data_IF_465460730519
#
_entry.id   IF_465460730519
#
_cell.length_a   1.000
_cell.length_b   1.000
_cell.length_c   1.000
_cell.angle_alpha   90.00
_cell.angle_beta   90.00
_cell.angle_gamma   90.00
#
_symmetry.space_group_name_H-M   'P 1'
#
loop_
_entity.id
_entity.type
_entity.pdbx_description
1 polymer ?
#
# COMPACT_ATOMS: atom_id res chain seq x y z
N UNK A 1 21.89 -76.72 -5.69
CA UNK A 1 21.96 -75.73 -5.23
C UNK A 1 20.72 -74.80 -5.32
N UNK A 2 19.53 -74.99 -4.47
CA UNK A 2 18.59 -74.35 -4.14
C UNK A 2 17.95 -74.67 -2.65
N UNK A 3 16.77 -73.32 -2.14
CA UNK A 3 16.36 -73.53 -1.29
C UNK A 3 16.79 -72.62 -0.33
N UNK A 4 15.98 -71.38 0.65
CA UNK A 4 14.92 -71.60 0.20
C UNK A 4 14.64 -70.27 1.85
N UNK A 5 13.30 -69.85 1.67
CA UNK A 5 12.79 -69.36 3.22
C UNK A 5 13.43 -67.85 3.77
N UNK A 6 12.81 -66.64 3.28
CA UNK A 6 11.58 -66.27 4.33
C UNK A 6 11.71 -66.90 5.90
N UNK A 7 12.13 -65.65 6.92
CA UNK A 7 11.48 -64.14 6.96
C UNK A 7 11.90 -64.06 8.63
N UNK A 8 12.14 -62.73 9.14
CA UNK A 8 11.30 -62.24 10.15
C UNK A 8 11.70 -60.77 10.93
N UNK A 9 10.73 -60.26 11.44
CA UNK A 9 10.43 -58.87 11.11
C UNK A 9 10.83 -58.26 12.28
N UNK A 10 11.11 -57.04 12.09
CA UNK A 10 11.15 -56.06 13.02
C UNK A 10 12.07 -54.64 12.75
N UNK A 11 11.75 -53.45 12.54
CA UNK A 11 10.71 -52.46 13.84
C UNK A 11 10.21 -51.05 13.03
N UNK A 12 9.17 -51.00 13.13
CA UNK A 12 8.13 -49.55 12.88
C UNK A 12 8.91 -48.22 13.03
N UNK A 13 9.71 -47.97 12.50
CA UNK A 13 10.09 -45.98 12.94
C UNK A 13 9.17 -45.43 12.00
N UNK A 14 7.76 -44.90 12.80
CA UNK A 14 6.95 -43.94 12.58
C UNK A 14 7.70 -42.92 12.00
N UNK A 15 7.52 -42.55 10.93
CA UNK A 15 8.11 -41.19 10.40
C UNK A 15 7.11 -39.87 10.73
N UNK A 16 7.87 -39.29 11.72
CA UNK A 16 7.51 -38.17 12.50
C UNK A 16 6.51 -37.41 11.59
N UNK A 17 5.00 -36.84 11.40
CA UNK A 17 5.40 -36.28 10.06
C UNK A 17 5.30 -34.49 10.55
N UNK A 18 7.04 -34.28 9.99
CA UNK A 18 6.42 -32.42 10.72
C UNK A 18 6.01 -31.91 10.41
N UNK A 19 5.81 -31.26 11.39
CA UNK A 19 4.57 -30.15 11.15
C UNK A 19 5.22 -28.89 10.68
N UNK A 20 4.58 -28.96 9.34
CA UNK A 20 5.17 -27.72 8.60
C UNK A 20 4.26 -26.71 9.35
N UNK A 21 5.00 -26.20 10.48
CA UNK A 21 4.67 -24.57 11.32
C UNK A 21 4.63 -24.31 9.43
N UNK A 22 3.57 -23.19 9.27
CA UNK A 22 3.46 -21.82 8.03
C UNK A 22 4.57 -20.82 8.70
N UNK A 23 5.40 -20.92 7.29
CA UNK A 23 6.60 -19.97 7.59
C UNK A 23 5.90 -18.80 7.91
N UNK A 24 6.57 -17.69 8.59
CA UNK A 24 6.01 -16.45 9.41
C UNK A 24 5.20 -15.91 8.04
N UNK A 25 3.88 -15.54 7.85
CA UNK A 25 3.11 -14.57 7.08
C UNK A 25 3.70 -13.83 6.37
N UNK A 26 4.45 -13.66 5.25
CA UNK A 26 4.90 -12.48 4.94
C UNK A 26 4.17 -11.37 4.73
N UNK A 27 3.87 -10.55 5.57
CA UNK A 27 3.11 -9.64 6.22
C UNK A 27 3.31 -8.80 5.31
N UNK A 28 2.48 -8.44 4.35
CA UNK A 28 2.43 -7.94 3.28
C UNK A 28 3.03 -7.07 3.24
N UNK A 29 4.08 -6.04 2.95
CA UNK A 29 5.08 -4.80 2.94
C UNK A 29 4.36 -3.61 3.14
N UNK A 30 2.67 -3.18 2.53
CA UNK A 30 1.78 -2.54 2.68
C UNK A 30 1.24 -2.72 4.19
N UNK A 31 0.86 -3.68 4.86
CA UNK A 31 0.78 -3.68 5.82
C UNK A 31 1.45 -3.75 7.50
N UNK A 32 2.89 -3.24 6.84
CA UNK A 32 3.94 -3.30 7.79
C UNK A 32 3.65 -1.73 7.75
N UNK A 33 3.60 -0.66 7.43
CA UNK A 33 3.54 0.56 7.09
C UNK A 33 1.92 1.06 7.74
N UNK A 34 1.20 0.58 7.63
CA UNK A 34 -0.61 0.42 8.02
C UNK A 34 -0.45 1.06 9.08
N UNK A 35 0.16 1.78 9.91
CA UNK A 35 -0.20 2.32 11.40
C UNK A 35 0.60 3.93 11.18
N UNK A 36 -0.52 5.08 12.23
CA UNK A 36 0.14 6.06 12.11
C UNK A 36 1.42 6.03 12.79
N UNK A 37 1.73 5.62 13.54
CA UNK A 37 3.05 5.25 14.23
C UNK A 37 4.31 5.13 13.71
N UNK A 38 4.16 4.25 12.78
CA UNK A 38 4.93 3.51 12.09
C UNK A 38 5.43 4.64 10.71
N UNK A 39 4.42 5.15 10.38
CA UNK A 39 4.49 6.15 9.54
C UNK A 39 5.83 7.18 10.23
N UNK A 40 5.22 7.54 11.33
CA UNK A 40 5.99 8.72 12.06
C UNK A 40 7.26 8.41 12.36
N UNK A 41 7.39 6.63 12.91
CA UNK A 41 8.93 6.44 13.15
C UNK A 41 9.69 6.40 11.69
N UNK A 42 9.01 6.27 10.60
CA UNK A 42 9.87 6.32 9.48
C UNK A 42 10.65 7.26 8.71
N UNK A 43 9.31 8.52 8.92
CA UNK A 43 9.73 10.38 9.05
C UNK A 43 10.92 10.77 9.62
N UNK A 44 10.64 10.30 11.29
CA UNK A 44 11.80 10.73 11.95
C UNK A 44 12.85 10.28 11.76
N UNK A 45 13.71 8.63 11.24
CA UNK A 45 14.29 7.90 11.21
C UNK A 45 15.05 8.11 9.54
N UNK A 46 14.10 8.65 8.50
CA UNK A 46 15.18 9.07 7.87
C UNK A 46 16.41 10.35 7.50
N UNK A 47 16.16 11.30 8.54
CA UNK A 47 17.40 12.39 8.49
C UNK A 47 18.43 11.92 9.44
N UNK A 48 18.38 10.40 10.57
CA UNK A 48 18.74 10.38 11.72
C UNK A 48 18.99 9.04 12.17
N UNK A 49 19.84 7.69 12.34
CA UNK A 49 19.70 6.81 13.02
C UNK A 49 19.17 7.48 14.75
N UNK A 50 18.42 6.51 15.36
CA UNK A 50 18.13 6.38 16.70
C UNK A 50 17.81 5.39 17.51
N UNK A 51 17.51 5.38 18.79
CA UNK A 51 17.42 4.05 19.52
C UNK A 51 16.04 4.43 19.69
N UNK A 52 15.15 3.58 20.59
CA UNK A 52 13.46 3.07 20.91
C UNK A 52 13.49 4.39 22.00
N UNK A 53 14.47 4.93 22.70
CA UNK A 53 14.24 5.75 23.77
C UNK A 53 14.36 7.00 23.22
N UNK A 54 15.34 7.72 22.08
CA UNK A 54 15.12 8.90 21.39
C UNK A 54 14.11 9.31 20.60
N UNK A 55 13.98 7.99 19.80
CA UNK A 55 12.39 8.42 19.43
C UNK A 55 11.20 7.93 20.21
N UNK A 56 10.90 7.70 20.67
CA UNK A 56 9.53 7.44 21.85
C UNK A 56 9.65 9.12 22.89
N UNK A 57 10.79 9.76 22.91
CA UNK A 57 10.95 11.12 23.61
C UNK A 57 10.35 12.27 22.78
N UNK A 58 10.81 12.03 20.91
CA UNK A 58 10.57 12.67 20.40
C UNK A 58 9.12 12.85 19.75
N UNK A 59 8.09 10.98 19.97
CA UNK A 59 7.23 11.12 19.35
C UNK A 59 5.94 10.98 20.73
N UNK A 60 6.14 11.26 21.82
CA UNK A 60 5.49 11.57 23.04
C UNK A 60 5.16 9.95 23.24
N UNK A 61 5.79 9.16 23.15
CA UNK A 61 5.01 7.45 22.88
C UNK A 61 6.29 6.90 24.51
N UNK A 62 5.76 5.65 25.00
CA UNK A 62 6.97 4.86 25.63
C UNK A 62 7.53 4.08 25.01
N UNK A 63 8.97 3.99 25.47
CA UNK A 63 9.84 3.36 24.84
C UNK A 63 9.49 1.70 24.60
N UNK A 64 8.72 1.41 25.53
CA UNK A 64 8.32 -0.69 24.96
C UNK A 64 7.05 -0.36 24.05
N UNK A 65 6.34 0.61 23.60
CA UNK A 65 5.54 0.59 22.54
C UNK A 65 6.71 1.10 21.20
N UNK A 66 7.14 1.99 20.93
CA UNK A 66 8.64 2.03 19.74
C UNK A 66 9.06 0.87 19.81
N UNK A 67 9.47 0.12 21.03
CA UNK A 67 10.49 -0.34 20.64
C UNK A 67 9.59 -2.17 20.15
N UNK A 68 8.52 -2.00 20.46
CA UNK A 68 8.13 -2.29 19.69
C UNK A 68 7.65 -2.93 17.64
N UNK A 69 7.25 -1.30 16.99
CA UNK A 69 7.29 -1.08 16.24
C UNK A 69 8.47 -0.88 15.37
N UNK A 70 9.85 -0.71 15.68
CA UNK A 70 10.75 -0.55 15.70
C UNK A 70 11.39 -1.99 15.29
N UNK A 71 11.45 -2.84 15.87
CA UNK A 71 11.21 -4.31 15.36
C UNK A 71 10.48 -5.00 14.39
N UNK A 72 9.65 -4.67 14.00
CA UNK A 72 8.57 -4.72 13.01
C UNK A 72 8.78 -4.50 11.88
N UNK A 73 9.32 -3.02 12.05
CA UNK A 73 9.43 -2.10 10.61
C UNK A 73 10.73 -2.31 10.12
N UNK A 74 11.78 -3.18 11.27
CA UNK A 74 13.33 -3.71 10.94
C UNK A 74 12.88 -5.23 9.99
N UNK A 75 12.41 -5.84 10.65
CA UNK A 75 11.89 -7.23 10.09
C UNK A 75 11.59 -7.82 9.06
N UNK A 76 10.54 -6.32 8.03
CA UNK A 76 9.89 -6.06 7.15
C UNK A 76 11.70 -5.57 6.49
N UNK A 77 12.26 -4.89 6.74
CA UNK A 77 13.22 -4.39 5.71
C UNK A 77 13.59 -3.21 5.50
N UNK A 78 12.58 -2.06 6.27
CA UNK A 78 12.40 -1.17 6.31
C UNK A 78 13.31 -0.38 7.42
N UNK A 79 13.92 -0.55 7.94
CA UNK A 79 14.95 -0.23 8.88
C UNK A 79 16.16 -1.13 8.96
N UNK A 80 17.68 -0.17 9.08
CA UNK A 80 18.67 -1.16 9.22
C UNK A 80 19.00 -0.72 10.80
N UNK A 81 19.91 -1.76 11.15
CA UNK A 81 20.44 -1.41 12.31
C UNK A 81 21.99 -0.44 11.73
N UNK A 82 22.02 0.57 12.74
CA UNK A 82 22.96 1.68 11.98
C UNK A 82 23.51 2.11 13.47
N UNK A 83 23.81 1.00 14.30
CA UNK A 83 24.29 0.84 15.13
C UNK A 83 23.75 0.94 17.06
N UNK A 84 25.12 1.16 17.60
CA UNK A 84 24.68 0.25 19.38
C UNK A 84 24.99 1.54 20.11
N UNK A 85 24.58 1.52 21.36
CA UNK A 85 25.06 2.96 22.21
C UNK A 85 24.96 1.82 23.70
N UNK A 86 25.83 2.69 24.57
CA UNK A 86 25.70 1.94 26.09
C UNK A 86 25.41 2.66 26.79
N UNK A 87 23.89 2.36 27.39
CA UNK A 87 22.92 2.73 28.13
C UNK A 87 22.60 2.28 29.50
N UNK A 88 23.54 3.25 30.70
CA UNK A 88 22.98 2.49 32.44
C UNK A 88 23.32 0.62 32.05
N UNK A 89 24.35 0.36 31.56
CA UNK A 89 24.56 -0.79 31.96
C UNK A 89 24.36 -1.86 30.60
N UNK A 90 23.40 -1.95 29.75
CA UNK A 90 23.44 -2.44 28.83
C UNK A 90 23.65 -1.47 27.28
N UNK A 91 22.96 -2.24 26.64
CA UNK A 91 23.68 -1.61 25.00
C UNK A 91 22.10 -1.61 24.07
N UNK A 92 22.13 -0.25 23.44
CA UNK A 92 20.85 -0.03 22.76
C UNK A 92 21.05 -0.29 21.44
N UNK A 93 20.07 -0.70 20.89
CA UNK A 93 20.05 -0.66 19.34
C UNK A 93 19.91 0.56 18.64
N UNK A 94 20.39 1.21 17.89
CA UNK A 94 19.86 2.51 16.61
C UNK A 94 19.76 1.83 15.59
N UNK A 95 18.25 2.62 14.73
CA UNK A 95 17.66 2.02 13.81
C UNK A 95 18.08 3.41 12.91
N UNK A 96 17.91 3.06 11.43
CA UNK A 96 17.86 4.65 10.34
C UNK A 96 16.94 4.05 9.18
N UNK A 97 16.23 4.53 8.79
CA UNK A 97 15.48 4.07 7.56
C UNK A 97 16.05 3.85 6.09
N UNK A 98 15.53 3.17 5.19
CA UNK A 98 16.36 2.14 4.30
C UNK A 98 15.81 3.11 3.02
N UNK A 99 16.43 3.68 2.91
CA UNK A 99 15.63 4.99 1.42
C UNK A 99 15.46 4.46 0.35
N UNK A 100 15.74 3.15 0.03
CA UNK A 100 15.07 2.36 -1.37
C UNK A 100 13.83 1.27 -1.10
N UNK A 101 13.38 1.32 0.47
CA UNK A 101 12.79 0.09 0.69
C UNK A 101 11.13 0.54 0.40
N UNK A 102 11.12 1.85 -0.41
CA UNK A 102 9.87 2.10 -0.76
C UNK A 102 9.36 0.84 -1.69
N UNK A 103 9.55 0.61 -2.45
CA UNK A 103 9.73 -0.40 -3.65
C UNK A 103 9.77 -1.92 -2.86
N UNK A 104 9.76 -1.93 -1.52
CA UNK A 104 9.39 -3.09 -0.86
C UNK A 104 7.73 -2.78 -0.85
N UNK A 105 6.97 -1.72 -0.73
CA UNK A 105 5.89 -1.50 -0.62
C UNK A 105 5.05 -1.71 -1.59
N UNK A 106 5.48 -2.19 -2.66
CA UNK A 106 4.56 -2.25 -3.74
C UNK A 106 3.67 -3.59 -3.92
N UNK A 107 3.49 -4.41 -3.06
CA UNK A 107 2.76 -5.75 -3.35
C UNK A 107 1.20 -5.72 -2.92
N UNK A 108 0.34 -6.08 -4.06
CA UNK A 108 -1.01 -5.34 -3.77
C UNK A 108 -1.93 -6.66 -3.50
N UNK A 109 -2.01 -6.29 -1.88
CA UNK A 109 -3.42 -6.74 -1.35
C UNK A 109 -4.26 -5.52 -1.17
N UNK A 110 -5.67 -5.58 -1.56
CA UNK A 110 -6.75 -4.75 -1.99
C UNK A 110 -7.43 -4.43 -0.50
N UNK A 111 -7.20 -5.18 0.64
CA UNK A 111 -7.05 -5.02 1.99
C UNK A 111 -6.24 -4.47 3.20
N UNK A 112 -5.05 -4.69 2.08
CA UNK A 112 -4.00 -4.03 3.12
C UNK A 112 -3.78 -2.62 2.39
N UNK A 113 -4.09 -2.60 1.11
CA UNK A 113 -3.94 -0.89 0.47
C UNK A 113 -5.47 -0.02 1.00
N UNK A 114 -6.32 -0.57 1.76
CA UNK A 114 -7.17 0.01 2.25
C UNK A 114 -6.91 0.67 4.11
N UNK A 115 -6.04 -0.39 4.78
CA UNK A 115 -5.82 0.04 6.03
C UNK A 115 -4.14 1.24 5.47
N UNK A 116 -3.42 0.81 4.70
CA UNK A 116 -2.62 2.46 4.33
C UNK A 116 -2.98 2.90 4.16
N UNK A 117 -3.95 3.35 2.96
CA UNK A 117 -4.88 4.59 2.68
C UNK A 117 -5.57 5.18 4.26
N UNK A 118 -6.50 4.44 4.96
CA UNK A 118 -6.26 4.76 6.30
C UNK A 118 -5.39 5.69 7.26
N UNK A 119 -4.20 4.80 7.29
CA UNK A 119 -2.66 5.49 8.60
C UNK A 119 -2.53 6.65 7.34
N UNK A 120 -2.50 6.87 5.76
CA UNK A 120 -1.89 7.92 5.19
C UNK A 120 -3.37 9.08 5.46
N UNK A 121 -4.35 8.85 5.23
CA UNK A 121 -5.41 9.90 5.74
C UNK A 121 -5.31 10.62 6.83
N UNK A 122 -4.67 10.12 8.02
CA UNK A 122 -4.79 10.10 9.56
C UNK A 122 -3.30 10.86 9.73
N UNK A 123 -2.54 10.80 9.16
CA UNK A 123 -1.05 10.91 8.91
C UNK A 123 -1.22 12.40 8.27
N UNK A 124 -2.11 12.19 7.30
CA UNK A 124 -1.84 13.75 6.47
C UNK A 124 -2.98 14.92 7.38
N UNK A 125 -4.14 14.25 7.75
CA UNK A 125 -4.50 15.07 8.84
C UNK A 125 -3.80 15.70 10.00
N UNK A 126 -2.76 14.82 10.29
CA UNK A 126 -2.25 15.47 11.50
C UNK A 126 -1.04 16.30 11.42
N UNK A 127 -0.37 16.26 9.96
CA UNK A 127 0.60 17.04 9.16
C UNK A 127 0.07 18.37 8.90
N UNK A 128 -1.55 18.16 8.01
CA UNK A 128 -2.17 19.32 8.08
C UNK A 128 -2.54 20.37 9.27
N UNK A 129 -2.33 19.73 10.61
CA UNK A 129 -2.86 20.68 11.67
C UNK A 129 -1.60 21.52 12.19
N UNK A 130 -0.38 20.98 11.83
CA UNK A 130 0.67 21.86 11.71
C UNK A 130 1.55 22.45 10.74
N UNK A 131 0.59 22.45 9.83
CA UNK A 131 0.98 24.00 8.37
C UNK A 131 1.39 25.47 8.51
N UNK A 132 2.57 25.61 8.71
CA UNK A 132 3.04 26.92 8.62
C UNK A 132 2.12 27.81 7.93
N UNK A 133 1.31 28.65 8.49
CA UNK A 133 0.15 29.33 7.36
C UNK A 133 1.03 30.29 6.14
N UNK A 134 2.00 30.82 6.23
CA UNK A 134 2.76 32.10 5.14
C UNK A 134 3.98 30.51 4.40
N UNK A 135 3.83 28.89 5.05
CA UNK A 135 4.83 28.30 4.32
C UNK A 135 4.64 28.26 2.70
N UNK A 136 5.42 28.33 1.61
CA UNK A 136 5.28 27.80 0.48
C UNK A 136 5.03 26.28 0.34
N UNK A 137 3.75 25.88 -0.62
CA UNK A 137 3.55 24.55 -1.07
C UNK A 137 3.32 24.63 -2.24
N UNK A 138 2.65 23.50 -2.47
CA UNK A 138 2.24 22.90 -3.68
C UNK A 138 1.32 21.78 -3.49
N UNK A 139 -0.16 22.18 -3.88
CA UNK A 139 -1.24 21.45 -4.36
C UNK A 139 -1.69 21.20 -5.51
N UNK A 140 -1.78 19.48 -5.71
CA UNK A 140 -2.51 19.79 -6.92
C UNK A 140 -3.51 18.37 -6.94
N UNK A 141 -4.93 18.07 -7.60
CA UNK A 141 -5.95 16.97 -7.44
C UNK A 141 -6.09 17.17 -8.65
N UNK A 142 -6.40 15.33 -9.36
CA UNK A 142 -6.55 15.35 -10.92
C UNK A 142 -6.82 14.12 -10.95
N UNK A 143 -7.98 13.68 -11.40
CA UNK A 143 -8.93 12.14 -12.19
C UNK A 143 -8.58 12.88 -13.48
N UNK A 144 -7.41 12.25 -14.46
CA UNK A 144 -7.92 12.41 -15.69
C UNK A 144 -7.16 11.21 -16.46
N UNK A 145 -7.25 11.51 -17.70
CA UNK A 145 -6.77 10.35 -18.69
C UNK A 145 -5.52 11.01 -19.46
N UNK A 146 -4.31 10.32 -19.49
CA UNK A 146 -3.40 10.82 -19.82
C UNK A 146 -2.52 9.91 -20.88
N UNK A 147 -1.58 9.91 -21.48
CA UNK A 147 -1.01 9.01 -22.26
C UNK A 147 -0.02 8.21 -21.66
N UNK A 148 0.84 7.58 -22.25
CA UNK A 148 1.39 6.58 -21.24
C UNK A 148 2.65 7.39 -21.19
N UNK A 149 3.36 8.05 -22.56
CA UNK A 149 4.44 8.57 -21.77
C UNK A 149 4.32 9.55 -20.95
N UNK A 150 3.20 10.49 -20.60
CA UNK A 150 2.61 11.54 -19.47
C UNK A 150 2.74 10.91 -18.40
N UNK A 151 2.26 9.32 -18.17
CA UNK A 151 1.91 8.55 -17.17
C UNK A 151 3.20 8.44 -16.26
N UNK A 152 4.30 7.72 -17.33
CA UNK A 152 5.60 7.41 -16.76
C UNK A 152 6.75 8.52 -16.38
N UNK A 153 6.26 9.68 -16.97
CA UNK A 153 6.99 10.84 -17.18
C UNK A 153 6.38 11.16 -15.22
N UNK A 154 5.10 11.20 -14.96
CA UNK A 154 4.91 11.03 -13.49
C UNK A 154 5.54 10.77 -12.53
N UNK A 155 5.02 9.02 -12.82
CA UNK A 155 5.91 8.58 -11.87
C UNK A 155 7.42 8.56 -11.51
N UNK A 156 8.21 8.76 -12.47
CA UNK A 156 9.55 8.99 -12.70
C UNK A 156 9.75 10.64 -11.22
N UNK A 157 9.25 11.55 -11.38
CA UNK A 157 9.03 12.48 -10.98
C UNK A 157 8.83 12.65 -9.77
N UNK A 158 7.90 11.63 -9.38
CA UNK A 158 6.97 11.29 -7.87
C UNK A 158 8.22 10.81 -7.00
N UNK A 159 9.23 9.63 -7.74
CA UNK A 159 10.08 8.60 -7.70
C UNK A 159 11.49 9.70 -7.16
N UNK A 160 11.44 10.81 -8.05
CA UNK A 160 12.79 11.69 -7.96
C UNK A 160 12.54 12.66 -6.66
N UNK A 161 11.25 13.10 -6.55
CA UNK A 161 11.12 13.74 -5.74
C UNK A 161 11.11 13.25 -4.19
N UNK A 162 10.55 11.74 -3.99
CA UNK A 162 10.85 11.23 -2.74
C UNK A 162 12.55 11.14 -2.62
N UNK A 163 13.18 10.47 -3.34
CA UNK A 163 14.47 10.63 -3.52
C UNK A 163 15.03 11.85 -2.90
N UNK A 164 14.61 12.29 -3.47
CA UNK A 164 15.28 14.29 -2.87
C UNK A 164 14.98 14.04 -1.35
N UNK A 165 14.19 14.09 -0.87
CA UNK A 165 13.53 14.10 -0.16
C UNK A 165 14.17 13.01 1.40
N UNK A 166 14.64 12.21 0.81
CA UNK A 166 15.23 11.09 1.72
C UNK A 166 16.95 11.49 1.56
N UNK A 167 17.32 11.67 0.52
CA UNK A 167 18.63 12.04 0.57
C UNK A 167 19.45 13.22 1.12
N UNK A 168 18.33 14.25 1.17
CA UNK A 168 18.31 15.74 1.82
C UNK A 168 18.08 16.12 2.51
N UNK A 169 17.45 14.70 3.35
CA UNK A 169 16.70 14.82 5.37
C UNK A 169 17.86 14.57 5.74
N UNK A 170 17.74 15.80 7.15
CA UNK A 170 18.55 16.32 7.84
C UNK A 170 18.19 15.69 9.79
N UNK A 171 18.86 15.57 10.26
CA UNK A 171 18.22 15.38 11.63
C UNK A 171 17.42 16.72 12.39
N UNK A 172 16.47 15.95 12.76
CA UNK A 172 15.63 16.69 14.04
C UNK A 172 16.13 18.22 13.97
N UNK A 173 15.28 19.35 14.20
CA UNK A 173 15.80 20.34 14.22
C UNK A 173 17.21 20.92 14.35
N UNK A 174 18.13 20.14 13.15
CA UNK A 174 19.34 20.77 12.94
C UNK A 174 19.18 22.28 12.57
N UNK A 175 19.69 22.54 12.53
CA UNK A 175 20.12 24.01 12.09
C UNK A 175 19.82 24.79 10.65
N UNK A 176 19.10 25.75 10.00
CA UNK A 176 18.90 25.39 9.11
C UNK A 176 17.95 24.20 8.28
N UNK A 177 17.11 23.60 8.81
CA UNK A 177 16.38 22.60 8.57
C UNK A 177 15.11 23.24 7.95
N UNK A 178 14.38 22.81 6.87
CA UNK A 178 13.14 23.12 6.99
C UNK A 178 12.23 21.78 7.46
N UNK A 179 11.67 21.91 7.85
CA UNK A 179 10.59 21.14 8.73
C UNK A 179 9.53 20.84 7.09
N UNK A 180 9.36 20.11 6.94
CA UNK A 180 8.52 19.63 5.39
C UNK A 180 7.35 18.43 5.59
N UNK A 181 6.64 18.48 5.21
CA UNK A 181 6.07 17.53 4.87
C UNK A 181 5.30 16.97 3.58
N UNK A 182 5.52 15.70 2.67
CA UNK A 182 4.91 15.25 1.35
C UNK A 182 4.72 13.93 1.90
N UNK A 183 3.40 13.66 1.24
CA UNK A 183 2.71 12.54 0.52
C UNK A 183 2.68 12.49 -0.82
N UNK A 184 3.21 11.55 -1.37
CA UNK A 184 3.21 11.58 -2.82
C UNK A 184 2.73 10.01 -3.11
N UNK A 185 1.32 10.62 -3.86
CA UNK A 185 0.61 8.84 -3.66
C UNK A 185 -0.27 8.93 -5.38
N UNK A 186 -0.22 7.92 -6.09
CA UNK A 186 -0.26 8.20 -8.02
C UNK A 186 -0.17 7.06 -7.88
N UNK A 187 -1.64 6.42 -8.92
CA UNK A 187 -1.91 5.42 -8.79
C UNK A 187 -2.91 5.42 -10.45
N UNK A 188 -2.72 4.27 -11.31
CA UNK A 188 -3.74 4.51 -12.26
C UNK A 188 -4.64 3.34 -11.64
N UNK A 189 -5.84 4.05 -12.25
CA UNK A 189 -7.11 3.89 -11.39
C UNK A 189 -7.58 2.33 -12.62
N UNK A 190 -8.52 1.64 -12.58
CA UNK A 190 -9.02 0.39 -13.37
C UNK A 190 -9.82 1.38 -14.35
N UNK A 191 -9.70 1.28 -15.47
CA UNK A 191 -11.15 1.72 -16.76
C UNK A 191 -12.31 2.06 -15.90
N UNK A 192 -12.74 2.67 -16.23
CA UNK A 192 -14.43 2.85 -15.78
C UNK A 192 -14.98 1.62 -16.81
N UNK A 193 -16.14 1.32 -16.07
CA UNK A 193 -17.17 1.03 -17.27
C UNK A 193 -17.16 2.08 -18.85
N UNK A 194 -16.67 1.39 -19.70
CA UNK A 194 -16.87 2.26 -20.84
C UNK A 194 -17.92 2.61 -21.49
N UNK A 195 -18.28 3.65 -22.14
CA UNK A 195 -19.43 4.11 -22.40
C UNK A 195 -20.31 2.97 -22.87
N UNK A 196 -21.52 2.66 -22.31
CA UNK A 196 -22.48 1.54 -22.52
C UNK A 196 -22.25 1.70 -24.66
N UNK A 197 -21.96 0.48 -24.62
CA UNK A 197 -22.58 -0.33 -25.70
C UNK A 197 -23.95 0.66 -26.23
N UNK A 198 -23.80 1.86 -26.83
CA UNK A 198 -25.03 2.46 -27.22
C UNK A 198 -25.34 1.44 -28.46
N UNK A 199 -26.35 0.50 -28.26
CA UNK A 199 -26.48 -0.46 -29.59
C UNK A 199 -27.50 0.39 -30.40
N UNK A 200 -26.32 0.69 -31.58
CA UNK A 200 -26.99 0.91 -32.90
C UNK A 200 -28.65 0.66 -32.99
N UNK A 201 -29.42 1.18 -32.85
CA UNK A 201 -30.88 0.53 -33.34
C UNK A 201 -31.04 0.37 -34.86
N UNK A 202 -30.22 -1.05 -35.23
CA UNK A 202 -30.15 -1.34 -36.23
C UNK A 202 -31.25 -1.02 -37.29
N UNK A 203 -30.96 -0.06 -38.32
CA UNK A 203 -31.60 0.36 -39.13
C UNK A 203 -32.11 -0.62 -40.24
N UNK A 204 -32.85 -1.31 -40.43
CA UNK A 204 -33.27 -2.53 -41.20
C UNK A 204 -34.75 -2.07 -41.77
N UNK A 205 -35.08 -0.52 -42.40
CA UNK A 205 -35.97 -0.41 -43.39
C UNK A 205 -36.01 -1.40 -44.11
N UNK A 206 -37.58 -1.89 -44.53
CA UNK A 206 -38.12 -2.47 -45.65
C UNK A 206 -37.22 -3.63 -46.60
N UNK A 207 -38.33 -4.86 -46.93
CA UNK A 207 -38.71 -5.85 -48.08
C UNK A 207 -39.49 -6.23 -47.66
N UNK A 208 -40.99 -5.86 -47.97
CA UNK A 208 -42.06 -6.94 -48.00
C UNK A 208 -42.07 -7.93 -49.55
N UNK A 209 -43.25 -8.29 -50.25
CA UNK A 209 -44.68 -8.11 -49.75
C UNK A 209 -45.04 -9.79 -49.60
N UNK A 210 -46.31 -8.97 -48.85
CA UNK A 210 -48.06 -9.95 -49.30
C UNK A 210 -48.38 -10.99 -49.50
N UNK A 211 -49.36 -11.88 -48.87
CA UNK A 211 -50.92 -12.24 -48.87
C UNK A 211 -51.47 -12.65 -47.64
N UNK A 212 -52.86 -12.53 -47.05
CA UNK A 212 -54.11 -11.81 -47.59
C UNK A 212 -55.18 -12.23 -46.89
N UNK A 213 -55.93 -11.49 -46.67
CA UNK A 213 -57.68 -12.04 -46.29
C UNK A 213 -58.09 -11.60 -45.43
N UNK A 214 -59.25 -10.97 -46.08
CA UNK A 214 -60.37 -11.01 -44.71
C UNK A 214 -61.19 -10.14 -43.96
N UNK A 215 -61.73 -8.88 -44.26
CA UNK A 215 -62.59 -7.94 -43.12
C UNK A 215 -63.40 -8.38 -42.05
N UNK A 216 -64.45 -7.54 -41.84
CA UNK A 216 -64.34 -6.07 -41.53
C UNK A 216 -65.06 -5.97 -39.80
N UNK A 217 -64.62 -4.83 -39.80
CA UNK A 217 -65.87 -4.07 -38.88
C UNK A 217 -65.66 -4.19 -37.25
N UNK A 218 -65.81 -3.46 -36.41
CA UNK A 218 -66.88 -2.12 -35.89
C UNK A 218 -65.86 -1.30 -35.25
N UNK A 219 -66.89 0.31 -34.90
CA UNK A 219 -67.01 0.83 -33.80
C UNK A 219 -65.80 1.44 -32.96
N UNK A 220 -65.20 2.43 -33.02
CA UNK A 220 -65.19 3.93 -32.27
C UNK A 220 -65.52 4.10 -30.62
N UNK A 221 -65.32 5.40 -30.31
CA UNK A 221 -64.55 5.14 -28.91
C UNK A 221 -64.96 5.67 -28.02
N UNK A 222 -64.37 5.37 -26.92
CA UNK A 222 -64.50 6.79 -25.14
C UNK A 222 -62.93 6.98 -24.50
N UNK A 223 -62.76 8.00 -24.28
CA UNK A 223 -62.14 8.41 -23.57
C UNK A 223 -63.08 9.18 -22.01
N UNK A 224 -62.68 10.29 -21.34
CA UNK A 224 -61.76 9.69 -20.09
C UNK A 224 -62.74 9.83 -18.49
N UNK A 225 -62.71 9.72 -17.61
CA UNK A 225 -62.91 10.21 -16.16
C UNK A 225 -62.01 9.64 -15.11
#
# INVERSE_FOLDING_TARGET
>A
MLDGGRGEVADSAVVDGGDVSPAPEELSSLRVVAHPLRLQLLSLLTGSAMSAAEAARHLDQTQANVSYHLRRLHAAGLLEVAGHEVVRGGRAVRYRHVPSSGQRLSRRDPSDERALVAALGAELSRRTAQRAPDGEGAFSDAEVWVEEATWTEVLELVRRAGSLLHEGARAPHADGARRVSALLYVFEMLAGPGPADDGDPADDGEGGPRAGGGGPAAETPQAPA
#
